data_IF_313524593735
#
_entry.id   IF_313524593735
#
_cell.length_a   1.000
_cell.length_b   1.000
_cell.length_c   1.000
_cell.angle_alpha   90.00
_cell.angle_beta   90.00
_cell.angle_gamma   90.00
#
_symmetry.space_group_name_H-M   'P 1'
#
loop_
_entity.id
_entity.type
_entity.pdbx_description
1 polymer ?
#
# COMPACT_ATOMS: atom_id res chain seq x y z
N UNK A 1 2.75 2.96 19.04
CA UNK A 1 1.87 3.31 20.15
C UNK A 1 1.41 2.41 20.72
N UNK A 2 1.28 2.22 21.75
CA UNK A 2 0.51 1.13 22.13
C UNK A 2 -1.31 1.62 22.81
N UNK A 3 -1.60 1.28 21.70
CA UNK A 3 -3.44 1.18 21.81
C UNK A 3 -4.14 -0.04 22.97
N UNK A 4 -4.56 0.97 23.90
CA UNK A 4 -4.84 0.11 25.15
C UNK A 4 -5.83 -0.74 24.71
N UNK A 5 -5.24 -1.90 25.19
CA UNK A 5 -6.26 -3.05 25.80
C UNK A 5 -6.82 -2.38 27.08
N UNK A 6 -8.04 -1.70 26.67
CA UNK A 6 -8.89 -1.64 27.61
C UNK A 6 -9.52 -3.15 28.20
N UNK A 7 -8.78 -3.55 29.30
CA UNK A 7 -9.33 -4.92 30.01
C UNK A 7 -10.63 -4.26 30.77
N UNK A 8 -11.64 -4.71 30.77
CA UNK A 8 -13.02 -4.59 31.22
C UNK A 8 -13.07 -5.53 31.95
N UNK A 9 -13.31 -5.52 33.37
CA UNK A 9 -13.82 -6.58 34.55
C UNK A 9 -15.40 -6.20 34.23
N UNK A 10 -16.71 -7.39 34.19
CA UNK A 10 -17.77 -7.32 34.74
C UNK A 10 -18.31 -7.42 35.85
N UNK A 11 -19.37 -6.66 36.11
CA UNK A 11 -19.32 -6.98 38.05
C UNK A 11 -20.79 -8.01 37.96
N UNK A 12 -21.19 -8.59 39.23
CA UNK A 12 -22.15 -9.51 38.95
C UNK A 12 -23.40 -9.26 38.72
N UNK A 13 -23.53 -8.11 38.06
CA UNK A 13 -24.65 -7.65 37.40
C UNK A 13 -24.73 -7.72 35.34
N UNK A 14 -23.57 -7.87 34.92
CA UNK A 14 -22.77 -7.59 33.41
C UNK A 14 -22.54 -6.28 33.00
N UNK A 15 -21.85 -4.93 34.02
CA UNK A 15 -21.83 -3.88 33.80
C UNK A 15 -20.79 -3.60 33.91
N UNK A 16 -19.96 -3.18 32.79
CA UNK A 16 -18.60 -2.70 32.35
C UNK A 16 -17.80 -1.79 33.72
N UNK A 17 -16.83 -2.86 34.22
CA UNK A 17 -15.75 -1.35 35.39
C UNK A 17 -14.86 -1.52 34.98
N UNK A 18 -14.12 -0.16 34.95
CA UNK A 18 -12.60 -0.25 34.40
C UNK A 18 -12.34 -1.13 35.69
N UNK A 19 -11.15 -1.93 35.42
CA UNK A 19 -10.00 -2.20 36.34
C UNK A 19 -9.13 -1.24 36.76
N UNK A 20 -9.35 -0.63 37.98
CA UNK A 20 -8.00 -0.08 38.63
C UNK A 20 -6.95 -0.41 38.88
N UNK A 21 -5.68 -0.53 37.55
CA UNK A 21 -4.71 -0.27 38.06
C UNK A 21 -3.72 -0.96 39.02
N UNK A 22 -3.44 -1.89 39.67
CA UNK A 22 -2.23 -1.91 41.16
C UNK A 22 -1.43 -0.82 40.99
N UNK A 23 -1.26 0.48 41.79
CA UNK A 23 -0.53 1.07 41.91
C UNK A 23 1.33 0.49 41.81
N UNK A 24 1.15 -0.95 42.56
CA UNK A 24 2.68 -1.94 42.34
C UNK A 24 2.89 -1.94 40.60
N UNK A 25 2.14 -2.05 39.89
CA UNK A 25 2.47 -2.25 38.58
C UNK A 25 2.63 -1.10 37.94
N UNK A 26 2.10 0.34 38.15
CA UNK A 26 1.98 1.25 37.82
C UNK A 26 3.48 1.55 38.04
N UNK A 27 4.43 1.67 39.40
CA UNK A 27 5.72 1.53 39.56
C UNK A 27 6.49 0.41 38.76
N UNK A 28 6.27 -0.29 38.63
CA UNK A 28 7.23 -1.49 37.82
C UNK A 28 7.23 -0.76 36.70
N UNK A 29 6.17 -0.53 35.52
CA UNK A 29 6.16 -0.06 34.24
C UNK A 29 7.06 1.42 34.36
N UNK A 30 7.13 2.42 35.19
CA UNK A 30 8.20 3.54 35.56
C UNK A 30 8.90 3.14 35.93
N UNK A 31 9.90 2.00 36.31
CA UNK A 31 11.01 1.48 36.62
C UNK A 31 11.61 1.05 35.33
N UNK A 32 10.69 0.26 34.51
CA UNK A 32 11.06 -0.09 33.42
C UNK A 32 11.19 0.73 32.13
N UNK A 33 10.58 1.50 32.18
CA UNK A 33 10.65 3.08 31.28
C UNK A 33 12.05 3.62 31.35
N UNK A 34 12.14 4.04 32.59
CA UNK A 34 13.44 4.43 33.19
C UNK A 34 14.95 3.63 32.79
N UNK A 35 14.89 2.35 32.77
CA UNK A 35 15.48 1.18 32.34
C UNK A 35 15.47 1.62 31.16
N UNK A 36 15.09 1.77 30.50
CA UNK A 36 14.70 1.57 28.71
C UNK A 36 15.41 3.08 28.22
N UNK A 37 15.15 4.17 28.76
CA UNK A 37 15.76 5.81 28.69
C UNK A 37 17.58 5.44 28.91
N UNK A 38 18.04 5.16 30.02
CA UNK A 38 18.71 4.95 30.98
C UNK A 38 20.24 3.98 29.50
N UNK A 39 19.52 2.72 28.81
CA UNK A 39 19.93 2.24 28.10
C UNK A 39 20.16 2.83 26.69
N UNK A 40 19.36 3.52 26.24
CA UNK A 40 19.28 4.54 25.15
C UNK A 40 20.18 5.90 25.49
N UNK A 41 20.46 5.97 26.70
CA UNK A 41 21.19 6.88 26.78
C UNK A 41 22.90 6.69 26.88
N UNK A 42 23.20 5.31 27.22
CA UNK A 42 24.30 4.69 27.24
C UNK A 42 25.04 4.31 25.60
N UNK A 43 23.62 4.15 24.80
CA UNK A 43 24.36 3.55 23.14
C UNK A 43 24.55 4.72 22.67
N UNK A 44 23.11 5.92 23.24
CA UNK A 44 24.21 7.11 22.54
C UNK A 44 25.17 7.62 22.77
N UNK A 45 25.63 7.18 23.65
CA UNK A 45 27.49 7.53 24.46
C UNK A 45 27.98 7.12 23.85
N UNK A 46 27.93 5.80 23.30
CA UNK A 46 28.95 4.52 22.87
C UNK A 46 28.82 5.23 21.20
N UNK A 47 27.74 5.61 20.48
CA UNK A 47 27.76 5.95 19.14
C UNK A 47 28.67 7.38 19.02
N UNK A 48 28.20 8.33 19.73
CA UNK A 48 28.93 9.72 20.24
C UNK A 48 30.28 9.88 20.41
N UNK A 49 31.16 8.54 21.12
CA UNK A 49 32.15 8.79 21.57
C UNK A 49 33.14 7.97 20.18
N UNK A 50 32.00 6.78 19.52
CA UNK A 50 32.83 6.30 18.12
C UNK A 50 32.72 6.99 16.66
N UNK A 51 31.78 8.45 16.59
CA UNK A 51 31.67 9.02 16.30
C UNK A 51 32.89 10.35 15.98
N UNK A 52 33.89 10.66 17.04
CA UNK A 52 34.78 11.04 16.50
C UNK A 52 36.45 10.74 16.88
N UNK A 53 36.60 9.24 16.03
CA UNK A 53 37.67 8.51 15.78
C UNK A 53 38.40 9.09 14.00
N UNK A 54 39.19 9.38 14.24
CA UNK A 54 40.00 9.58 13.06
C UNK A 54 39.72 9.07 11.61
N UNK A 55 39.02 7.91 11.33
CA UNK A 55 38.89 7.60 10.00
C UNK A 55 37.20 7.55 9.88
N UNK A 56 36.89 7.99 10.42
CA UNK A 56 34.76 8.79 10.24
C UNK A 56 34.95 9.64 9.85
N UNK A 57 35.99 11.00 10.02
CA UNK A 57 36.15 12.00 10.01
C UNK A 57 36.47 11.96 8.14
N UNK A 58 37.49 10.90 7.55
CA UNK A 58 38.11 10.92 6.49
C UNK A 58 36.98 10.29 5.52
N UNK A 59 36.50 9.58 5.90
CA UNK A 59 35.33 9.13 4.86
C UNK A 59 34.08 10.19 4.50
N UNK A 60 33.66 10.95 6.07
CA UNK A 60 32.92 12.36 5.81
C UNK A 60 33.98 13.20 4.68
N UNK A 61 35.12 13.50 5.12
CA UNK A 61 35.76 14.40 4.34
C UNK A 61 35.55 14.28 2.78
N UNK A 62 35.91 12.28 2.32
CA UNK A 62 36.13 12.02 0.85
C UNK A 62 34.26 12.36 0.68
N UNK A 63 33.49 11.87 1.38
CA UNK A 63 31.93 12.26 0.75
C UNK A 63 31.71 14.08 0.30
N UNK A 64 31.90 14.96 1.26
CA UNK A 64 31.73 16.23 0.79
C UNK A 64 32.93 16.53 -0.77
N UNK A 65 33.56 16.79 -0.79
CA UNK A 65 34.49 16.24 -1.80
C UNK A 65 34.33 15.68 -3.20
N UNK A 66 33.39 14.58 -2.91
CA UNK A 66 32.64 14.18 -3.92
C UNK A 66 31.18 14.48 -4.33
N UNK A 67 30.65 15.35 -3.36
CA UNK A 67 29.45 16.32 -3.22
C UNK A 67 29.42 17.24 -4.15
N UNK A 68 30.93 17.66 -4.14
CA UNK A 68 31.21 19.06 -4.93
C UNK A 68 31.55 19.13 -6.28
N UNK A 69 31.91 17.71 -6.99
CA UNK A 69 32.03 17.40 -8.07
C UNK A 69 30.31 16.81 -8.70
N UNK A 70 29.57 16.93 -7.72
CA UNK A 70 27.81 16.35 -8.34
C UNK A 70 27.26 17.59 -7.96
N UNK A 71 28.12 19.09 -7.88
CA UNK A 71 27.04 20.07 -8.26
C UNK A 71 27.46 21.41 -9.21
N UNK A 72 28.52 20.53 -10.49
CA UNK A 72 28.76 20.95 -11.26
C UNK A 72 27.59 21.65 -12.23
N UNK A 73 27.44 23.24 -12.54
CA UNK A 73 25.71 23.30 -12.83
C UNK A 73 25.73 23.12 -14.68
N UNK A 74 27.02 22.52 -15.25
CA UNK A 74 26.63 21.87 -16.64
C UNK A 74 26.00 20.74 -16.84
N UNK A 75 26.44 20.03 -15.56
CA UNK A 75 25.95 18.28 -15.62
C UNK A 75 24.39 18.26 -15.43
N UNK A 76 24.04 19.27 -14.66
CA UNK A 76 22.37 19.28 -13.94
C UNK A 76 21.55 20.01 -15.28
N UNK A 77 21.83 21.03 -16.22
CA UNK A 77 21.19 21.60 -17.30
C UNK A 77 20.97 20.47 -18.27
N UNK A 78 22.11 19.42 -18.63
CA UNK A 78 21.51 18.45 -19.89
C UNK A 78 20.75 17.46 -19.06
N UNK A 79 20.84 17.14 -18.00
CA UNK A 79 19.49 16.04 -17.47
C UNK A 79 18.06 16.61 -17.20
N UNK A 80 18.12 18.05 -17.55
CA UNK A 80 16.85 18.66 -17.30
C UNK A 80 16.27 18.76 -18.41
N UNK A 81 17.20 19.20 -19.60
CA UNK A 81 16.42 19.29 -20.89
C UNK A 81 15.62 18.54 -21.45
N UNK A 82 16.76 17.09 -21.13
CA UNK A 82 16.05 15.81 -21.88
C UNK A 82 14.80 15.45 -21.41
N UNK A 83 14.60 15.11 -19.60
CA UNK A 83 13.44 15.52 -19.32
C UNK A 83 12.34 15.90 -19.27
N UNK A 84 12.30 17.29 -19.63
CA UNK A 84 11.45 18.35 -20.26
C UNK A 84 11.01 17.95 -21.97
N UNK A 85 11.78 17.62 -22.83
CA UNK A 85 11.55 16.98 -24.17
C UNK A 85 10.48 16.07 -24.28
N UNK A 86 10.81 14.82 -23.17
CA UNK A 86 10.11 13.88 -23.01
C UNK A 86 8.63 13.97 -22.51
N UNK A 87 8.19 15.30 -21.79
CA UNK A 87 7.02 15.22 -21.09
C UNK A 87 5.84 16.13 -22.02
N UNK A 88 6.89 16.79 -22.79
CA UNK A 88 5.63 17.53 -23.91
C UNK A 88 4.60 17.30 -24.87
N UNK A 89 5.32 15.82 -25.44
CA UNK A 89 4.21 15.27 -26.08
C UNK A 89 3.72 14.01 -25.94
N UNK A 90 3.45 13.93 -24.89
CA UNK A 90 1.59 13.06 -24.43
C UNK A 90 0.95 13.66 -22.93
N UNK A 91 0.61 15.17 -23.55
CA UNK A 91 -0.51 15.44 -22.76
C UNK A 91 -1.91 15.34 -23.51
N UNK A 92 -1.97 14.36 -23.32
CA UNK A 92 -3.87 14.32 -23.91
C UNK A 92 -4.33 14.78 -22.49
N UNK A 93 -5.03 15.76 -22.81
CA UNK A 93 -5.98 16.74 -21.65
C UNK A 93 -7.05 16.36 -21.17
N UNK A 94 -6.91 15.43 -19.99
CA UNK A 94 -7.92 15.16 -18.66
C UNK A 94 -8.68 16.28 -18.47
N UNK A 95 -7.95 17.74 -18.10
CA UNK A 95 -8.15 18.71 -17.18
C UNK A 95 -7.97 19.72 -18.26
N UNK A 96 -9.57 20.16 -18.70
CA UNK A 96 -9.88 21.94 -19.29
C UNK A 96 -9.77 22.52 -17.62
N UNK A 97 -8.57 23.08 -17.64
CA UNK A 97 -8.78 24.25 -17.07
C UNK A 97 -9.94 25.04 -17.19
N UNK A 98 -10.92 25.60 -16.50
CA UNK A 98 -11.80 26.93 -16.64
C UNK A 98 -11.02 27.92 -17.31
N UNK A 99 -11.53 28.89 -17.89
CA UNK A 99 -10.71 30.28 -17.95
C UNK A 99 -10.64 30.73 -16.83
N UNK A 100 -10.68 30.71 -15.82
CA UNK A 100 -10.05 31.42 -14.35
C UNK A 100 -9.65 30.35 -13.49
N UNK A 101 -9.12 29.47 -14.40
CA UNK A 101 -8.11 29.07 -13.34
C UNK A 101 -8.30 27.83 -11.56
N UNK A 102 -9.80 27.63 -11.88
CA UNK A 102 -10.51 26.62 -11.11
C UNK A 102 -10.45 25.67 -11.47
N UNK A 103 -10.50 24.22 -10.54
CA UNK A 103 -10.47 22.90 -10.87
C UNK A 103 -12.23 22.53 -11.27
N UNK A 104 -12.65 22.07 -11.88
CA UNK A 104 -13.92 22.03 -11.78
C UNK A 104 -14.34 21.07 -11.56
N UNK A 105 -15.04 21.24 -10.39
CA UNK A 105 -15.48 19.94 -9.66
C UNK A 105 -16.66 18.81 -10.87
N UNK A 106 -15.53 17.80 -10.47
CA UNK A 106 -16.64 16.54 -10.86
C UNK A 106 -17.94 15.32 -10.17
N UNK A 107 -18.86 16.68 -10.49
CA UNK A 107 -20.32 15.80 -9.64
C UNK A 107 -20.34 14.63 -10.24
N UNK A 108 -20.20 13.75 -9.85
CA UNK A 108 -21.10 11.89 -10.22
C UNK A 108 -21.88 11.53 -11.48
N UNK A 109 -22.21 12.41 -11.81
CA UNK A 109 -23.70 12.49 -12.80
C UNK A 109 -22.98 12.75 -14.16
N UNK A 110 -22.03 12.66 -14.55
CA UNK A 110 -21.40 12.34 -15.76
C UNK A 110 -20.62 12.18 -16.64
N UNK A 111 -20.25 10.94 -16.32
CA UNK A 111 -19.72 9.48 -16.47
C UNK A 111 -20.95 9.17 -17.49
N UNK A 112 -21.27 9.29 -18.43
CA UNK A 112 -22.58 8.81 -19.73
C UNK A 112 -20.98 8.93 -20.96
N UNK A 113 -20.86 7.53 -20.54
CA UNK A 113 -19.81 6.65 -21.68
C UNK A 113 -20.13 6.44 -22.74
N UNK A 114 -19.74 7.14 -24.53
CA UNK A 114 -20.18 7.24 -25.14
C UNK A 114 -20.55 5.47 -25.55
N UNK A 115 -21.78 4.73 -25.71
CA UNK A 115 -21.05 3.49 -26.07
C UNK A 115 -20.67 3.06 -27.56
N UNK A 116 -19.39 2.79 -27.75
CA UNK A 116 -18.91 2.54 -29.08
C UNK A 116 -18.94 0.67 -28.89
N UNK A 117 -20.01 0.39 -29.83
CA UNK A 117 -20.15 -0.57 -30.28
C UNK A 117 -18.31 -1.27 -30.48
N UNK A 118 -17.84 -2.18 -30.05
CA UNK A 118 -16.50 -3.20 -30.38
C UNK A 118 -17.55 -4.56 -30.01
N UNK A 119 -18.19 -5.16 -31.73
CA UNK A 119 -18.25 -5.85 -32.05
C UNK A 119 -16.70 -6.86 -32.12
N UNK A 120 -16.41 -7.63 -31.51
CA UNK A 120 -15.15 -8.24 -32.46
C UNK A 120 -13.95 -8.85 -31.14
N UNK A 121 -14.08 -8.54 -30.18
CA UNK A 121 -13.33 -9.63 -28.82
C UNK A 121 -14.12 -9.32 -27.48
N UNK A 122 -15.14 -10.56 -27.39
CA UNK A 122 -15.20 -11.63 -26.43
C UNK A 122 -14.30 -12.17 -25.69
N UNK A 123 -13.23 -11.51 -24.71
CA UNK A 123 -12.36 -11.74 -23.56
C UNK A 123 -13.79 -10.94 -22.53
N UNK A 124 -14.19 -11.98 -22.06
CA UNK A 124 -15.23 -11.64 -20.46
C UNK A 124 -14.47 -11.17 -19.27
N UNK A 125 -13.74 -10.80 -19.82
CA UNK A 125 -12.81 -10.07 -18.50
C UNK A 125 -13.52 -8.84 -17.77
N UNK A 126 -14.03 -8.92 -16.30
CA UNK A 126 -14.25 -8.21 -15.49
C UNK A 126 -13.63 -6.58 -14.90
N UNK A 127 -13.90 -5.94 -15.39
CA UNK A 127 -13.81 -4.69 -14.66
C UNK A 127 -14.52 -4.14 -13.84
N UNK A 128 -13.78 -3.93 -12.79
CA UNK A 128 -14.09 -3.27 -11.52
C UNK A 128 -15.43 -2.39 -11.75
N UNK A 129 -16.52 -2.43 -11.43
CA UNK A 129 -17.76 -1.57 -11.13
C UNK A 129 -17.90 -0.38 -9.60
N UNK A 130 -18.11 0.12 -10.31
CA UNK A 130 -18.60 1.52 -8.95
C UNK A 130 -19.71 1.23 -8.47
N UNK A 131 -19.31 1.12 -7.50
CA UNK A 131 -20.40 0.29 -5.97
C UNK A 131 -20.83 1.75 -5.12
N UNK A 132 -21.87 2.41 -4.88
CA UNK A 132 -22.01 3.49 -3.66
C UNK A 132 -21.85 2.70 -2.35
N UNK A 133 -22.40 1.73 -1.88
CA UNK A 133 -22.07 1.28 -1.10
C UNK A 133 -20.57 0.34 -0.49
N UNK A 134 -19.73 0.58 -1.62
CA UNK A 134 -18.56 0.18 -2.03
C UNK A 134 -17.59 0.27 -0.84
N UNK A 135 -17.40 1.51 0.02
CA UNK A 135 -16.73 2.03 1.43
C UNK A 135 -17.18 1.07 2.23
N UNK A 136 -18.19 1.27 2.86
CA UNK A 136 -19.03 0.15 3.78
C UNK A 136 -18.53 -1.30 3.70
N UNK A 137 -18.97 -2.12 2.50
CA UNK A 137 -18.53 -2.90 1.92
C UNK A 137 -17.22 -3.48 2.19
N UNK A 138 -16.39 -2.39 2.04
CA UNK A 138 -14.55 -3.01 1.88
C UNK A 138 -14.38 -2.84 4.03
N UNK A 139 -15.01 -1.85 4.63
CA UNK A 139 -15.17 -1.75 6.21
C UNK A 139 -15.79 -3.25 6.94
N UNK A 140 -16.71 -3.54 5.91
CA UNK A 140 -17.29 -4.78 6.35
C UNK A 140 -16.37 -6.21 6.45
N UNK A 141 -15.85 -5.92 5.44
CA UNK A 141 -14.96 -7.35 5.43
C UNK A 141 -13.99 -7.87 6.79
N UNK A 142 -13.84 -6.68 7.34
CA UNK A 142 -12.69 -7.01 8.52
C UNK A 142 -13.76 -7.30 10.03
N UNK A 143 -15.26 -7.23 10.10
CA UNK A 143 -15.93 -7.81 11.01
C UNK A 143 -16.85 -9.18 10.70
N UNK A 144 -16.57 -9.69 9.35
CA UNK A 144 -17.00 -10.61 9.07
C UNK A 144 -16.95 -11.91 9.40
N UNK A 145 -17.66 -13.16 9.96
CA UNK A 145 -17.70 -14.13 10.33
C UNK A 145 -17.77 -15.05 9.78
N UNK A 146 -17.45 -14.91 8.63
CA UNK A 146 -17.14 -16.04 7.50
C UNK A 146 -16.04 -16.23 7.59
N UNK A 147 -15.26 -17.33 7.31
CA UNK A 147 -13.56 -17.57 6.70
C UNK A 147 -13.47 -17.38 5.07
N UNK A 148 -13.06 -15.93 5.36
CA UNK A 148 -12.58 -15.19 3.28
C UNK A 148 -11.64 -14.61 4.16
N UNK A 149 -10.38 -14.95 2.82
CA UNK A 149 -9.33 -14.44 2.20
C UNK A 149 -9.06 -12.66 1.40
N UNK A 150 -8.58 -12.00 1.86
CA UNK A 150 -8.17 -11.66 0.38
C UNK A 150 -6.86 -10.98 0.40
N UNK A 151 -5.65 -11.97 -0.42
CA UNK A 151 -4.34 -12.11 -0.52
C UNK A 151 -4.28 -10.53 -1.32
N UNK A 152 -3.19 -9.55 -0.79
CA UNK A 152 -3.27 -8.81 -1.14
C UNK A 152 -1.30 -8.07 -1.72
N UNK A 153 -1.32 -7.91 -2.29
CA UNK A 153 0.18 -7.77 -2.81
C UNK A 153 0.36 -6.17 -3.10
N UNK A 154 1.48 -5.22 -2.09
CA UNK A 154 1.48 -3.97 -2.82
C UNK A 154 3.68 -3.88 -3.39
N UNK A 155 2.67 -2.09 -3.88
CA UNK A 155 4.83 -2.21 -4.81
C UNK A 155 5.27 -2.99 -6.15
N UNK A 156 4.53 -3.76 -6.42
CA UNK A 156 4.40 -4.20 -7.74
C UNK A 156 3.81 -3.03 -8.70
N UNK A 157 3.79 -3.69 -10.13
CA UNK A 157 4.49 -4.94 -10.66
C UNK A 157 5.73 -4.83 -10.37
N UNK A 158 6.68 -5.74 -10.52
CA UNK A 158 7.83 -6.37 -10.56
C UNK A 158 8.72 -6.87 -11.80
N UNK A 159 10.02 -6.69 -12.33
CA UNK A 159 10.32 -7.58 -13.13
C UNK A 159 10.12 -9.34 -12.97
N UNK A 160 10.86 -9.44 -11.73
CA UNK A 160 11.46 -10.87 -11.33
C UNK A 160 9.73 -11.58 -10.04
N UNK A 161 9.60 -11.07 -9.55
CA UNK A 161 9.34 -11.37 -8.30
C UNK A 161 7.39 -11.67 -8.39
N UNK A 162 6.92 -10.02 -8.73
CA UNK A 162 5.38 -10.52 -9.88
C UNK A 162 4.93 -11.13 -10.69
N UNK A 163 5.92 -11.77 -11.39
CA UNK A 163 5.45 -13.09 -12.53
C UNK A 163 5.13 -14.19 -12.30
N UNK A 164 6.34 -14.59 -10.78
CA UNK A 164 6.44 -15.81 -10.38
C UNK A 164 5.44 -16.09 -8.81
N UNK A 165 4.93 -15.00 -8.66
CA UNK A 165 3.70 -14.92 -7.63
C UNK A 165 2.33 -15.11 -8.64
N UNK A 166 1.91 -14.45 -10.20
CA UNK A 166 1.09 -15.01 -10.62
C UNK A 166 1.40 -16.52 -11.23
N UNK A 167 2.39 -17.31 -11.24
CA UNK A 167 2.36 -18.46 -11.26
C UNK A 167 1.93 -19.41 -10.81
N UNK A 168 2.52 -18.83 -8.81
CA UNK A 168 1.93 -19.66 -7.75
C UNK A 168 0.45 -19.47 -7.40
N UNK A 169 0.11 -18.67 -8.11
CA UNK A 169 -1.52 -18.29 -7.61
C UNK A 169 -2.46 -19.08 -8.42
N UNK A 170 -1.58 -19.21 -9.97
CA UNK A 170 -2.36 -20.09 -10.98
C UNK A 170 -2.17 -21.46 -10.82
N UNK A 171 -0.77 -21.98 -10.02
CA UNK A 171 -0.49 -23.10 -9.99
C UNK A 171 -1.70 -23.70 -8.41
N UNK A 172 -2.04 -22.39 -7.36
CA UNK A 172 -2.73 -23.28 -6.73
C UNK A 172 -4.61 -23.07 -6.57
N UNK A 173 -4.77 -22.01 -8.10
CA UNK A 173 -6.18 -21.85 -8.32
C UNK A 173 -6.83 -20.62 -7.52
N UNK A 174 -5.73 -19.82 -7.01
CA UNK A 174 -6.34 -19.03 -6.36
C UNK A 174 -5.48 -17.61 -6.83
N UNK A 175 -7.17 -16.63 -6.82
CA UNK A 175 -6.74 -15.01 -7.09
C UNK A 175 -6.75 -14.25 -6.12
N UNK A 176 -5.96 -13.05 -6.40
CA UNK A 176 -5.46 -11.79 -5.30
C UNK A 176 -5.87 -10.85 -5.65
N UNK A 177 -5.35 -9.58 -4.78
CA UNK A 177 -5.51 -8.08 -5.50
C UNK A 177 -4.06 -7.74 -5.26
N UNK A 178 -3.58 -6.83 -6.71
CA UNK A 178 -2.61 -6.28 -6.56
C UNK A 178 -2.69 -4.52 -6.86
N UNK A 179 -2.09 -4.11 -5.01
CA UNK A 179 -1.76 -2.45 -5.41
C UNK A 179 -1.02 -2.23 -5.83
N UNK A 180 -1.30 -1.28 -7.39
CA UNK A 180 0.34 -1.41 -7.78
C UNK A 180 0.45 0.18 -7.87
N UNK A 181 1.90 0.18 -8.41
CA UNK A 181 2.27 1.81 -8.52
C UNK A 181 2.34 2.38 -9.85
N UNK A 182 1.90 3.07 -9.94
CA UNK A 182 1.60 3.85 -11.57
C UNK A 182 2.95 4.01 -12.10
N UNK A 183 4.19 4.02 -11.66
CA UNK A 183 4.98 4.29 -12.19
C UNK A 183 5.69 2.82 -12.66
N UNK A 184 5.30 2.19 -11.98
CA UNK A 184 6.08 0.54 -11.94
C UNK A 184 4.73 -0.04 -12.98
N UNK A 185 3.78 0.20 -13.32
CA UNK A 185 2.90 -0.49 -14.06
C UNK A 185 3.71 0.44 -15.54
N UNK A 186 3.94 1.73 -15.83
CA UNK A 186 4.56 2.06 -17.08
C UNK A 186 5.77 1.35 -17.02
N UNK A 187 6.50 0.45 -16.33
CA UNK A 187 7.66 -0.36 -16.65
C UNK A 187 7.51 -1.60 -16.93
N UNK A 188 6.62 -2.15 -16.30
CA UNK A 188 5.79 -3.72 -16.59
C UNK A 188 4.55 -3.41 -17.07
N UNK A 189 4.53 -3.10 -18.03
CA UNK A 189 2.76 -3.35 -18.33
C UNK A 189 2.33 -4.43 -18.61
N UNK A 190 2.95 -5.01 -19.69
CA UNK A 190 2.66 -6.47 -19.78
C UNK A 190 2.65 -7.76 -18.21
N UNK A 191 2.99 -7.11 -17.21
CA UNK A 191 2.92 -7.95 -16.23
C UNK A 191 1.01 -7.68 -15.11
N UNK A 192 1.08 -6.38 -15.24
CA UNK A 192 -0.08 -6.11 -15.17
C UNK A 192 -1.15 -6.13 -16.49
N UNK A 193 -1.10 -6.41 -17.47
CA UNK A 193 -1.61 -7.05 -18.45
C UNK A 193 -2.09 -8.33 -18.19
N UNK A 194 -1.11 -9.52 -17.82
CA UNK A 194 -1.28 -10.49 -17.10
C UNK A 194 -1.75 -10.84 -15.86
N UNK A 195 -1.74 -9.71 -15.24
CA UNK A 195 -2.33 -10.34 -13.88
C UNK A 195 -3.92 -10.16 -14.09
N UNK A 196 -4.19 -8.83 -14.55
CA UNK A 196 -5.17 -8.32 -15.28
C UNK A 196 -6.43 -9.62 -16.01
N UNK A 197 -5.78 -10.24 -16.85
CA UNK A 197 -6.36 -11.36 -17.77
C UNK A 197 -6.25 -12.65 -17.14
N UNK A 198 -5.67 -13.11 -16.47
CA UNK A 198 -5.76 -14.12 -15.15
C UNK A 198 -6.83 -13.76 -14.09
N UNK A 199 -7.27 -12.81 -14.02
CA UNK A 199 -8.52 -12.27 -13.46
C UNK A 199 -8.30 -12.13 -11.91
N UNK A 200 -7.48 -11.38 -11.70
CA UNK A 200 -6.25 -10.78 -10.72
C UNK A 200 -7.40 -9.51 -10.60
N UNK A 201 -7.85 -8.98 -9.05
CA UNK A 201 -8.39 -7.77 -9.36
C UNK A 201 -6.92 -6.56 -9.15
N UNK A 202 -6.74 -5.51 -10.20
CA UNK A 202 -6.21 -4.41 -9.92
C UNK A 202 -6.23 -3.35 -9.13
N UNK A 203 -5.56 -3.16 -8.30
CA UNK A 203 -5.77 -1.83 -7.19
C UNK A 203 -4.59 -1.06 -7.41
N UNK A 204 -5.07 0.50 -6.75
CA UNK A 204 -3.95 1.52 -7.20
C UNK A 204 -3.44 1.70 -5.55
N UNK A 205 -2.19 2.21 -5.61
CA UNK A 205 -0.84 1.72 -4.68
C UNK A 205 -0.30 3.53 -4.68
N UNK A 206 -0.96 4.54 -5.61
CA UNK A 206 -0.10 5.75 -6.11
C UNK A 206 0.32 5.71 -7.63
N UNK A 207 1.07 6.70 -7.47
CA UNK A 207 2.18 6.28 -8.55
C UNK A 207 3.59 6.70 -8.16
N UNK A 208 4.21 7.31 -7.64
CA UNK A 208 5.56 7.62 -7.20
C UNK A 208 6.19 6.82 -6.20
N UNK A 209 4.79 6.31 -5.01
CA UNK A 209 5.11 5.85 -3.85
C UNK A 209 6.57 6.63 -3.07
N UNK A 210 6.85 7.47 -3.61
CA UNK A 210 7.40 9.38 -2.56
C UNK A 210 6.71 9.86 -1.79
N UNK A 211 6.95 9.26 -0.18
CA UNK A 211 6.52 9.88 0.55
C UNK A 211 6.44 11.31 0.83
N UNK A 212 7.11 11.85 0.61
CA UNK A 212 6.95 13.38 0.81
C UNK A 212 6.10 14.56 -0.26
N UNK A 213 5.99 13.72 -1.51
CA UNK A 213 5.44 14.18 -2.68
C UNK A 213 3.97 13.82 -2.91
N UNK A 214 3.49 12.73 -2.43
CA UNK A 214 2.28 11.73 -2.08
C UNK A 214 1.63 12.97 -1.25
N UNK A 215 1.89 12.86 0.16
CA UNK A 215 1.65 13.52 1.33
C UNK A 215 1.77 15.15 1.25
N UNK A 216 2.19 15.54 0.39
CA UNK A 216 1.89 17.09 0.39
C UNK A 216 0.97 17.60 0.70
N UNK A 217 -0.20 17.28 -0.14
CA UNK A 217 -1.96 17.69 0.32
C UNK A 217 -2.81 16.69 -0.17
N UNK A 218 -3.91 16.95 0.31
CA UNK A 218 -4.86 15.97 -0.05
C UNK A 218 -4.97 15.47 -1.79
N UNK A 219 -4.63 16.81 -2.50
CA UNK A 219 -5.39 16.44 -3.69
C UNK A 219 -4.22 16.04 -4.51
N UNK A 220 -2.27 15.86 -4.11
CA UNK A 220 -1.64 15.14 -4.64
C UNK A 220 -1.83 14.07 -4.37
N UNK A 221 -2.13 13.35 -3.09
CA UNK A 221 -2.82 11.73 -2.59
C UNK A 221 -3.48 11.29 -4.26
N UNK A 222 -4.84 12.55 -4.35
CA UNK A 222 -5.67 11.88 -5.21
C UNK A 222 -5.24 12.02 -7.13
N UNK A 223 -4.24 13.09 -7.14
CA UNK A 223 -4.14 12.83 -8.13
C UNK A 223 -2.35 11.78 -8.40
N UNK A 224 -1.87 11.21 -7.15
CA UNK A 224 -1.06 10.09 -7.79
C UNK A 224 -1.80 8.91 -7.67
N UNK A 225 -3.60 9.01 -7.31
CA UNK A 225 -4.06 8.04 -7.89
C UNK A 225 -4.53 7.59 -9.30
N UNK A 226 -5.08 9.19 -9.66
CA UNK A 226 -5.73 8.96 -10.83
C UNK A 226 -4.18 9.71 -11.59
N UNK A 227 -3.25 9.27 -11.58
CA UNK A 227 -1.71 8.71 -12.77
C UNK A 227 -1.71 7.15 -12.83
N UNK A 228 -1.96 6.68 -11.48
CA UNK A 228 -1.83 5.55 -11.67
C UNK A 228 -2.85 4.46 -12.52
N UNK A 229 -4.24 4.88 -12.16
CA UNK A 229 -5.50 4.34 -12.87
C UNK A 229 -5.14 4.58 -14.71
N UNK A 230 -4.67 5.89 -14.91
CA UNK A 230 -3.73 5.71 -16.25
C UNK A 230 -2.95 5.03 -16.98
N UNK A 231 -1.85 4.54 -16.05
CA UNK A 231 -1.26 3.51 -16.41
C UNK A 231 -1.85 2.45 -16.52
N UNK A 232 -2.33 2.04 -15.74
CA UNK A 232 -2.96 0.84 -15.82
C UNK A 232 -4.38 0.21 -16.74
N UNK A 233 -5.12 1.68 -17.18
CA UNK A 233 -6.15 1.60 -18.53
C UNK A 233 -5.19 1.39 -19.56
N UNK A 234 -3.80 2.01 -20.16
CA UNK A 234 -2.64 2.13 -20.56
C UNK A 234 -1.92 0.82 -20.75
N UNK A 235 -2.02 -0.36 -19.79
CA UNK A 235 -1.35 -1.41 -19.83
C UNK A 235 -2.39 -2.26 -19.99
N UNK A 236 -3.47 -2.09 -19.74
CA UNK A 236 -4.50 -3.18 -20.22
C UNK A 236 -5.11 -3.34 -21.60
N UNK A 237 -5.29 -1.50 -21.70
CA UNK A 237 -6.00 -1.48 -23.06
C UNK A 237 -7.22 -1.17 -23.02
N UNK A 238 -7.61 -0.66 -21.86
CA UNK A 238 -9.05 -0.46 -21.24
C UNK A 238 -9.13 0.76 -20.92
N UNK A 239 -9.51 2.05 -21.86
CA UNK A 239 -9.67 3.50 -21.37
C UNK A 239 -10.90 3.48 -20.09
N UNK A 240 -11.73 2.26 -20.02
CA UNK A 240 -12.83 2.61 -19.12
C UNK A 240 -12.79 2.01 -17.34
N UNK A 241 -11.49 1.11 -17.48
CA UNK A 241 -10.87 0.78 -16.10
C UNK A 241 -10.93 2.22 -15.14
N UNK A 242 -11.18 1.56 -13.83
CA UNK A 242 -11.20 2.48 -13.11
C UNK A 242 -10.80 1.68 -11.45
N UNK A 243 -10.52 1.70 -11.12
CA UNK A 243 -9.82 0.99 -9.69
C UNK A 243 -10.88 0.80 -8.80
N UNK A 244 -11.41 1.96 -8.41
CA UNK A 244 -12.41 2.28 -7.09
C UNK A 244 -11.97 1.96 -5.84
N UNK A 245 -10.57 1.05 -6.09
CA UNK A 245 -10.06 0.89 -4.26
C UNK A 245 -8.62 1.65 -4.63
N UNK A 246 -7.79 2.03 -3.22
CA UNK A 246 -7.11 3.06 -3.01
C UNK A 246 -6.25 2.05 -1.91
N UNK A 247 -4.92 1.70 -1.63
CA UNK A 247 -4.19 1.66 -0.27
C UNK A 247 -3.47 2.74 -0.39
N UNK A 248 -3.48 3.67 0.78
CA UNK A 248 -2.32 4.42 1.53
C UNK A 248 -1.21 3.79 1.51
N UNK A 249 0.23 4.54 0.99
CA UNK A 249 1.14 4.50 0.98
C UNK A 249 1.26 4.35 2.70
N UNK A 250 1.96 3.29 3.33
CA UNK A 250 2.05 3.25 4.69
C UNK A 250 1.02 3.43 5.50
N UNK A 251 -0.17 2.51 5.29
CA UNK A 251 -1.67 2.92 5.36
C UNK A 251 -2.07 3.98 5.82
N UNK A 252 -3.65 4.36 5.60
CA UNK A 252 -4.52 5.29 5.78
C UNK A 252 -4.60 5.85 6.71
N UNK A 253 -4.13 6.25 7.92
CA UNK A 253 -3.93 6.45 9.19
C UNK A 253 -2.16 6.54 9.69
N UNK A 254 -2.96 7.45 10.49
CA UNK A 254 -1.04 7.32 11.59
C UNK A 254 0.25 7.91 10.80
N UNK A 255 1.32 7.92 11.78
CA UNK A 255 2.35 8.53 11.47
C UNK A 255 2.77 9.87 11.33
N UNK A 256 3.50 10.40 10.36
CA UNK A 256 3.95 11.95 10.30
C UNK A 256 2.83 12.48 9.51
N UNK A 257 1.89 12.19 8.31
CA UNK A 257 1.35 12.46 7.20
C UNK A 257 -0.14 12.15 7.76
N UNK A 258 -0.39 11.83 8.62
CA UNK A 258 -1.98 11.88 9.49
C UNK A 258 -2.89 13.23 9.14
N UNK A 259 -2.71 13.97 9.45
CA UNK A 259 -3.32 15.47 8.66
C UNK A 259 -3.67 15.42 7.31
N UNK A 260 -2.85 15.05 6.34
CA UNK A 260 -3.01 14.92 5.17
C UNK A 260 -4.11 13.75 4.85
N UNK A 261 -3.99 12.58 5.13
CA UNK A 261 -4.06 10.98 5.48
C UNK A 261 -5.89 11.23 5.42
N UNK A 262 -5.51 11.67 6.61
CA UNK A 262 -7.28 12.59 7.13
C UNK A 262 -8.26 12.97 5.68
N UNK A 263 -7.83 14.12 5.53
CA UNK A 263 -8.53 15.00 4.86
C UNK A 263 -8.45 14.01 3.26
N UNK A 264 -7.11 13.15 3.08
CA UNK A 264 -7.70 12.60 1.73
C UNK A 264 -8.36 11.69 1.51
N UNK A 265 -9.19 10.64 2.80
CA UNK A 265 -9.70 9.69 2.87
C UNK A 265 -11.34 10.46 2.59
N UNK A 266 -11.31 11.89 3.03
CA UNK A 266 -12.88 12.35 2.83
C UNK A 266 -12.80 12.88 1.21
N UNK A 267 -11.82 13.16 1.24
CA UNK A 267 -11.59 13.55 -0.74
C UNK A 267 -12.16 12.18 -1.35
N UNK A 268 -11.46 10.86 -1.24
CA UNK A 268 -11.83 10.11 -1.74
C UNK A 268 -13.10 9.28 -2.02
N UNK A 269 -13.73 9.56 -0.36
CA UNK A 269 -14.77 9.34 -0.23
C UNK A 269 -15.93 10.12 -1.51
N UNK A 270 -15.70 11.30 -1.18
CA UNK A 270 -16.53 11.97 -2.46
C UNK A 270 -16.48 11.75 -3.99
N UNK A 271 -15.36 10.98 -3.78
CA UNK A 271 -15.33 10.69 -5.43
C UNK A 271 -15.70 9.13 -5.81
N UNK A 272 -16.57 8.48 -4.60
CA UNK A 272 -16.78 7.18 -4.62
C UNK A 272 -15.43 6.21 -4.89
N UNK A 273 -14.44 6.41 -4.28
CA UNK A 273 -13.15 5.65 -4.24
C UNK A 273 -12.86 5.17 -2.82
N UNK A 274 -12.93 4.15 -2.68
CA UNK A 274 -13.03 3.31 -1.07
C UNK A 274 -11.67 2.98 -0.94
N UNK A 275 -11.13 2.65 0.60
CA UNK A 275 -9.48 2.33 0.80
C UNK A 275 -9.99 1.01 1.59
N UNK A 276 -8.52 0.17 1.46
CA UNK A 276 -8.40 -0.62 2.53
C UNK A 276 -7.05 -0.39 3.36
N UNK A 277 -6.80 -1.09 4.49
CA UNK A 277 -5.67 -1.40 5.22
C UNK A 277 -5.78 -3.13 4.97
N UNK A 278 -4.66 -3.59 6.09
CA UNK A 278 -4.67 -5.06 6.26
C UNK A 278 -4.98 -4.85 7.67
N UNK A 279 -5.70 -6.66 8.17
CA UNK A 279 -5.43 -7.19 9.30
C UNK A 279 -4.53 -8.54 10.01
N UNK A 280 -3.90 -8.33 8.64
CA UNK A 280 -2.94 -9.89 8.60
C UNK A 280 -1.97 -9.63 7.81
N UNK A 281 -0.47 -9.80 8.09
CA UNK A 281 0.83 -9.37 7.42
C UNK A 281 2.07 -10.55 7.24
N UNK A 282 2.62 -10.52 6.29
CA UNK A 282 3.97 -11.43 6.34
C UNK A 282 5.47 -10.80 7.27
N UNK A 283 5.08 -9.47 7.02
CA UNK A 283 6.37 -8.53 8.07
C UNK A 283 7.38 -8.89 6.62
N UNK A 284 7.21 -8.89 5.66
CA UNK A 284 8.22 -9.05 4.65
C UNK A 284 8.93 -7.01 4.54
N UNK A 285 7.80 -6.43 4.83
CA UNK A 285 8.73 -5.25 4.69
C UNK A 285 8.80 -4.68 6.16
N UNK A 286 8.83 -5.66 7.06
CA UNK A 286 9.40 -5.24 8.42
C UNK A 286 10.54 -6.15 9.10
N UNK A 287 11.82 -6.42 8.06
CA UNK A 287 12.71 -6.91 8.72
C UNK A 287 12.68 -8.91 8.35
N UNK A 288 11.80 -9.15 7.86
CA UNK A 288 11.49 -10.58 7.95
C UNK A 288 11.93 -11.18 6.79
N UNK A 289 13.21 -11.80 6.25
CA UNK A 289 13.59 -11.70 5.17
C UNK A 289 13.72 -13.14 4.90
N UNK A 290 13.22 -14.21 5.38
CA UNK A 290 13.18 -15.58 5.16
C UNK A 290 11.74 -16.01 4.73
N UNK A 291 11.76 -17.16 4.09
CA UNK A 291 10.40 -17.96 4.07
C UNK A 291 9.73 -18.06 5.68
N UNK A 292 10.14 -19.17 6.05
CA UNK A 292 10.25 -19.13 7.91
C UNK A 292 9.43 -18.06 8.42
N UNK A 293 10.51 -16.98 8.48
CA UNK A 293 10.00 -15.55 9.35
C UNK A 293 8.71 -15.28 8.72
N UNK A 294 8.65 -15.00 7.27
CA UNK A 294 7.10 -14.52 7.07
C UNK A 294 6.18 -15.38 6.89
N UNK A 295 6.33 -16.63 6.74
CA UNK A 295 5.15 -17.36 7.77
C UNK A 295 4.78 -17.69 9.17
N UNK A 296 6.31 -17.51 9.62
CA UNK A 296 5.40 -17.59 11.19
C UNK A 296 4.69 -16.11 11.89
N UNK A 297 4.91 -15.06 11.24
CA UNK A 297 4.40 -13.59 11.13
C UNK A 297 3.07 -13.68 10.82
N UNK A 298 2.85 -14.18 9.58
CA UNK A 298 1.51 -14.54 9.00
C UNK A 298 0.81 -15.31 10.29
N UNK A 299 0.97 -16.26 10.61
CA UNK A 299 0.15 -17.30 11.80
C UNK A 299 0.16 -16.59 12.77
N UNK A 300 0.98 -15.40 13.47
CA UNK A 300 0.95 -14.66 14.27
C UNK A 300 -0.21 -13.54 13.90
N UNK A 301 0.27 -12.85 13.19
CA UNK A 301 -1.01 -11.53 12.44
C UNK A 301 -2.49 -12.27 12.45
N UNK A 302 -2.16 -13.40 11.96
CA UNK A 302 -3.47 -13.99 11.39
C UNK A 302 -4.15 -14.77 12.87
N UNK A 303 -4.16 -14.58 13.86
CA UNK A 303 -4.43 -14.41 15.43
C UNK A 303 -6.11 -15.36 14.97
N UNK A 304 -6.20 -15.97 14.73
CA UNK A 304 -7.82 -16.88 14.28
C UNK A 304 -8.82 -16.32 14.16
N UNK A 305 -8.72 -14.98 13.37
CA UNK A 305 -9.56 -14.13 12.59
C UNK A 305 -10.11 -14.93 11.60
N UNK A 306 -11.49 -14.93 11.34
CA UNK A 306 -12.10 -15.23 9.91
C UNK A 306 -12.30 -14.75 8.73
N UNK A 307 -11.69 -13.29 9.02
CA UNK A 307 -11.62 -12.20 7.77
C UNK A 307 -10.47 -11.69 7.68
N UNK A 308 -9.69 -11.98 7.03
CA UNK A 308 -8.26 -11.31 6.52
C UNK A 308 -7.89 -10.88 5.78
N UNK A 309 -7.44 -9.37 5.31
CA UNK A 309 -7.05 -8.91 4.23
C UNK A 309 -5.25 -8.93 4.54
N UNK A 310 -4.49 -10.01 3.84
CA UNK A 310 -3.39 -10.19 4.08
C UNK A 310 -2.29 -8.98 3.38
N UNK A 311 -1.43 -8.34 4.17
CA UNK A 311 -0.66 -7.40 3.32
C UNK A 311 1.01 -8.79 3.26
N UNK A 312 0.98 -8.15 1.58
CA UNK A 312 2.43 -8.85 1.39
C UNK A 312 3.06 -7.76 0.50
N UNK A 313 4.12 -8.04 -0.11
CA UNK A 313 4.45 -7.29 -1.18
C UNK A 313 4.68 -8.01 -2.40
N UNK A 314 5.68 -7.01 -3.39
CA UNK A 314 6.19 -7.80 -4.79
C UNK A 314 6.91 -7.03 -6.05
N UNK A 315 7.37 -6.16 -5.24
CA UNK A 315 8.49 -5.45 -5.19
C UNK A 315 9.68 -6.64 -5.46
N UNK A 316 10.78 -6.39 -6.44
CA UNK A 316 12.00 -7.20 -6.65
C UNK A 316 12.75 -7.91 -5.62
N UNK A 317 12.91 -7.14 -4.74
CA UNK A 317 13.70 -7.40 -3.02
C UNK A 317 12.81 -8.36 -2.55
N UNK A 318 11.57 -8.91 -2.76
CA UNK A 318 10.74 -10.03 -2.09
C UNK A 318 10.81 -11.18 -2.47
N UNK A 319 11.83 -11.23 -2.78
CA UNK A 319 11.85 -12.90 -2.72
C UNK A 319 11.44 -14.52 -1.75
N UNK A 320 11.61 -13.90 -0.58
CA UNK A 320 10.85 -14.39 0.80
C UNK A 320 9.16 -14.24 0.41
N UNK A 321 8.70 -13.53 -0.07
CA UNK A 321 7.45 -13.60 -0.52
C UNK A 321 6.85 -14.57 -1.08
N UNK A 322 7.54 -14.87 -1.98
CA UNK A 322 7.79 -15.84 -3.28
C UNK A 322 7.68 -17.08 -2.41
N UNK A 323 8.61 -17.35 -2.04
CA UNK A 323 9.30 -18.59 -0.69
C UNK A 323 8.09 -18.93 -0.07
N UNK A 324 7.06 -18.09 0.89
CA UNK A 324 6.33 -18.10 1.56
C UNK A 324 4.80 -18.09 1.43
N UNK A 325 4.57 -18.05 0.09
CA UNK A 325 3.14 -17.97 -0.13
C UNK A 325 2.45 -18.83 -0.70
N UNK A 326 3.06 -20.02 -1.21
CA UNK A 326 2.66 -21.72 -1.21
C UNK A 326 1.91 -22.47 0.30
N UNK A 327 2.83 -21.91 0.70
CA UNK A 327 2.47 -22.30 2.05
C UNK A 327 1.70 -21.82 3.02
N UNK A 328 1.58 -20.34 2.74
CA UNK A 328 0.45 -19.96 3.26
C UNK A 328 -1.22 -20.28 2.99
N UNK A 329 -1.19 -20.10 0.96
CA UNK A 329 -2.17 -20.48 0.84
C UNK A 329 -2.15 -21.80 1.02
N UNK A 330 -1.98 -22.83 1.24
CA UNK A 330 -2.42 -24.60 1.68
C UNK A 330 -2.59 -24.40 3.32
N UNK A 331 -2.08 -23.70 4.14
CA UNK A 331 -2.54 -23.11 5.19
C UNK A 331 -4.19 -22.42 5.15
N UNK A 332 -4.03 -21.83 4.55
CA UNK A 332 -5.93 -21.18 4.41
C UNK A 332 -6.37 -22.03 4.19
N UNK A 333 -6.14 -22.98 3.28
CA UNK A 333 -7.24 -24.22 2.13
C UNK A 333 -7.34 -24.94 3.25
N UNK A 334 -6.59 -25.53 4.10
CA UNK A 334 -6.34 -26.77 5.04
C UNK A 334 -7.29 -26.13 6.19
N UNK A 335 -7.21 -24.89 6.25
CA UNK A 335 -8.35 -23.90 7.72
C UNK A 335 -9.65 -23.43 7.03
N UNK A 336 -9.92 -24.20 5.69
CA UNK A 336 -11.29 -23.97 5.79
C UNK A 336 -11.65 -22.36 4.99
N UNK A 337 -10.55 -21.77 4.36
CA UNK A 337 -10.59 -20.02 4.21
C UNK A 337 -11.00 -19.99 2.81
N UNK A 338 -12.06 -19.48 2.21
CA UNK A 338 -12.15 -19.05 0.97
C UNK A 338 -11.46 -17.86 0.65
N UNK A 339 -11.39 -18.31 -0.95
CA UNK A 339 -10.30 -16.49 -1.07
C UNK A 339 -11.19 -16.11 -2.17
N UNK A 340 -11.29 -14.21 -2.23
CA UNK A 340 -11.82 -13.84 -2.72
C UNK A 340 -10.70 -12.60 -3.52
N UNK A 341 -11.46 -11.68 -3.83
CA UNK A 341 -11.15 -10.48 -4.53
C UNK A 341 -11.83 -9.37 -4.44
N UNK A 342 -11.87 -8.29 -4.86
CA UNK A 342 -12.46 -7.17 -4.00
C UNK A 342 -13.12 -6.65 -5.63
N UNK A 343 -13.34 -7.47 -6.31
CA UNK A 343 -14.05 -7.95 -7.74
C UNK A 343 -15.33 -8.34 -7.28
N UNK A 344 -15.91 -8.81 -5.81
CA UNK A 344 -17.22 -9.14 -4.70
C UNK A 344 -17.63 -7.95 -4.44
N UNK A 345 -17.32 -6.85 -4.44
CA UNK A 345 -18.09 -5.37 -4.38
C UNK A 345 -17.78 -4.54 -5.12
N UNK A 346 -16.58 -4.31 -6.16
CA UNK A 346 -16.50 -3.63 -7.58
C UNK A 346 -16.82 -4.17 -9.04
#
# INVERSE_FOLDING_TARGET
MLYGLEDYAYDEFGLKKKKKLNIKTILLFIVIILACIFLIYIVFRIISNNLDTPEIKKTAAISEEERAKLENPETVASNQEAIVTKKENNKTDIFKKSENGELVNYTGDHMQIPSHDMEGLKSSLTIPQFNESGFDLVRDIYFSEEKQVYLTFDDGPSKDVTPQILDILKEHDVKATFFVLGARVDLYPETVKRAFEEGHYIANHGYSHEYSKIYENKDTVFQEYVECDNSIRNAIGNPDFNSYLFRFPGGSSGGRYEKIKAQAREHFKSYGVAFTNWNCLTGDAEGKDTKEECFQEFMNTKNGRNSLVVLMHDSNEKVQTVEALPDIIIQLKNEGYTFKTFYEIF
#
